data_IF_787662058115
#
_entry.id   IF_787662058115
#
_cell.length_a   1.000
_cell.length_b   1.000
_cell.length_c   1.000
_cell.angle_alpha   90.00
_cell.angle_beta   90.00
_cell.angle_gamma   90.00
#
_symmetry.space_group_name_H-M   'P 1'
#
loop_
_entity.id
_entity.type
_entity.pdbx_description
1 polymer ?
#
# COMPACT_ATOMS: atom_id res chain seq x y z
N UNK A 1 0.46 -36.79 -2.65
CA UNK A 1 0.82 -35.05 -3.08
C UNK A 1 1.22 -34.62 -1.99
N UNK A 2 2.83 -34.09 -2.26
CA UNK A 2 3.32 -33.55 -1.76
C UNK A 2 2.84 -32.03 -1.10
N UNK A 3 1.96 -31.47 0.03
CA UNK A 3 0.96 -30.26 -0.27
C UNK A 3 2.02 -29.18 0.34
N UNK A 4 2.63 -28.80 -0.27
CA UNK A 4 4.12 -27.54 0.19
C UNK A 4 3.62 -26.40 1.60
N UNK A 5 3.61 -26.99 2.30
CA UNK A 5 2.70 -26.61 3.74
C UNK A 5 3.83 -25.26 3.60
N UNK A 6 2.80 -24.01 3.25
CA UNK A 6 3.90 -22.64 3.56
C UNK A 6 4.13 -22.58 4.78
N UNK A 7 4.91 -21.64 5.35
CA UNK A 7 4.96 -21.51 6.67
C UNK A 7 5.05 -20.04 6.79
N UNK A 8 4.82 -19.22 8.09
CA UNK A 8 5.26 -17.89 8.36
C UNK A 8 6.84 -17.64 7.89
N UNK A 9 6.95 -16.47 7.15
CA UNK A 9 8.32 -16.32 6.82
C UNK A 9 8.74 -16.61 5.03
N UNK A 10 8.04 -17.34 4.68
CA UNK A 10 7.69 -17.77 3.28
C UNK A 10 7.63 -16.53 1.95
N UNK A 11 8.35 -16.83 1.28
CA UNK A 11 7.89 -15.76 0.26
C UNK A 11 6.86 -16.33 -0.71
N UNK A 12 5.46 -15.89 -1.15
CA UNK A 12 4.78 -15.74 -1.90
C UNK A 12 4.09 -15.18 -3.25
N UNK A 13 4.07 -16.05 -4.40
CA UNK A 13 3.67 -15.13 -5.93
C UNK A 13 1.85 -15.87 -5.90
N UNK A 14 0.93 -14.42 -6.16
CA UNK A 14 -0.33 -14.44 -6.49
C UNK A 14 -0.66 -14.90 -7.61
N UNK A 15 -1.29 -15.67 -8.42
CA UNK A 15 -1.69 -16.62 -9.45
C UNK A 15 -1.88 -15.79 -10.28
N UNK A 16 -1.74 -15.71 -11.46
CA UNK A 16 -1.99 -14.86 -12.72
C UNK A 16 -3.53 -14.59 -12.81
N UNK A 17 -4.32 -15.05 -12.23
CA UNK A 17 -5.99 -14.79 -12.29
C UNK A 17 -6.26 -14.63 -11.35
N UNK A 18 -6.10 -14.16 -10.17
CA UNK A 18 -6.51 -13.33 -8.77
C UNK A 18 -6.92 -12.02 -8.97
N UNK A 19 -7.91 -12.08 -8.74
CA UNK A 19 -8.58 -10.32 -8.65
C UNK A 19 -8.47 -10.21 -7.27
N UNK A 20 -8.01 -8.90 -6.73
CA UNK A 20 -8.70 -8.41 -5.41
C UNK A 20 -10.35 -8.52 -5.24
N UNK A 21 -11.26 -8.70 -4.89
CA UNK A 21 -12.67 -8.70 -4.63
C UNK A 21 -13.24 -7.77 -4.03
N UNK A 22 -12.47 -6.78 -3.59
CA UNK A 22 -13.15 -5.53 -2.81
C UNK A 22 -12.50 -4.35 -3.30
N UNK A 23 -11.41 -4.02 -4.50
CA UNK A 23 -10.83 -2.82 -5.33
C UNK A 23 -10.52 -3.53 -6.37
N UNK A 24 -11.60 -4.89 -7.12
CA UNK A 24 -11.68 -5.19 -8.36
C UNK A 24 -10.39 -4.66 -9.70
N UNK A 25 -9.61 -5.00 -8.16
CA UNK A 25 -7.64 -4.89 -9.28
C UNK A 25 -7.07 -6.17 -9.69
N UNK A 26 -6.45 -6.68 -10.75
CA UNK A 26 -5.66 -7.30 -10.97
C UNK A 26 -4.41 -7.77 -10.07
N UNK A 27 -4.43 -8.45 -9.11
CA UNK A 27 -3.34 -8.66 -8.08
C UNK A 27 -2.78 -9.77 -8.56
N UNK A 28 -2.63 -10.29 -9.73
CA UNK A 28 -2.16 -11.31 -10.17
C UNK A 28 -0.61 -11.39 -10.64
N UNK A 29 0.44 -12.00 -9.75
CA UNK A 29 2.02 -11.70 -10.15
C UNK A 29 2.63 -10.98 -8.90
N UNK A 30 1.92 -10.30 -8.12
CA UNK A 30 1.88 -9.65 -7.07
C UNK A 30 2.69 -10.41 -5.81
N UNK A 31 3.76 -10.08 -5.01
CA UNK A 31 5.04 -10.64 -5.03
C UNK A 31 4.89 -10.30 -3.11
N UNK A 32 5.18 -11.40 -2.00
CA UNK A 32 5.03 -10.90 -1.04
C UNK A 32 5.30 -12.11 0.20
N UNK A 33 5.65 -12.10 1.45
CA UNK A 33 6.10 -12.74 2.59
C UNK A 33 4.81 -12.88 3.37
N UNK A 34 4.77 -14.16 3.78
CA UNK A 34 3.62 -14.68 4.74
C UNK A 34 4.18 -14.29 6.10
N UNK A 35 3.40 -13.02 6.62
CA UNK A 35 3.31 -12.83 7.89
C UNK A 35 2.45 -13.56 8.86
N UNK A 36 1.37 -14.16 8.44
CA UNK A 36 -0.03 -14.70 9.12
C UNK A 36 -0.39 -16.02 8.76
N UNK A 37 -0.56 -17.49 9.28
CA UNK A 37 -1.39 -18.28 8.37
C UNK A 37 -2.63 -18.55 9.50
N UNK A 38 -3.83 -18.48 8.83
CA UNK A 38 -5.12 -19.05 9.38
C UNK A 38 -5.51 -20.16 8.91
N UNK A 39 -4.71 -21.56 9.88
CA UNK A 39 -5.37 -23.12 9.34
C UNK A 39 -6.47 -23.03 8.91
N UNK A 40 -7.09 -22.60 10.00
CA UNK A 40 -9.02 -22.65 10.36
C UNK A 40 -9.66 -22.23 8.81
N UNK A 41 -9.00 -21.16 8.23
CA UNK A 41 -9.70 -20.77 6.97
C UNK A 41 -8.80 -20.47 5.91
N UNK A 42 -7.73 -21.34 5.66
CA UNK A 42 -7.05 -21.52 5.19
C UNK A 42 -6.21 -20.36 4.62
N UNK A 43 -6.43 -19.44 5.14
CA UNK A 43 -6.31 -17.73 4.73
C UNK A 43 -4.95 -17.63 5.55
N UNK A 44 -3.89 -16.61 4.23
CA UNK A 44 -2.38 -16.10 4.81
C UNK A 44 -2.59 -14.52 4.40
N UNK A 45 -1.73 -13.75 5.93
CA UNK A 45 -1.61 -12.82 6.05
C UNK A 45 -0.53 -12.62 4.97
N UNK A 46 -0.13 -11.92 3.86
CA UNK A 46 1.26 -11.20 3.15
C UNK A 46 1.37 -9.96 3.26
N UNK A 47 2.44 -10.40 3.10
CA UNK A 47 2.93 -8.52 3.20
C UNK A 47 3.93 -8.05 2.08
N UNK A 48 3.07 -7.12 1.05
CA UNK A 48 4.02 -6.60 -0.22
C UNK A 48 5.22 -6.75 0.22
N UNK A 49 5.92 -7.64 -1.10
CA UNK A 49 7.37 -6.71 -1.03
C UNK A 49 7.21 -5.78 -1.66
N UNK A 50 8.64 -4.99 -2.32
CA UNK A 50 9.29 -3.73 -2.25
C UNK A 50 8.96 -3.29 -3.68
N UNK A 51 8.89 -4.50 -4.76
CA UNK A 51 8.77 -4.01 -5.89
C UNK A 51 7.58 -4.06 -6.31
N UNK A 52 6.31 -5.14 -5.41
CA UNK A 52 4.96 -5.09 -5.84
C UNK A 52 4.55 -3.59 -5.08
N UNK A 53 4.93 -3.21 -3.94
CA UNK A 53 4.44 -1.60 -3.68
C UNK A 53 4.94 -0.99 -4.47
N UNK A 54 6.14 -0.84 -5.36
CA UNK A 54 6.42 0.06 -6.23
C UNK A 54 5.37 -0.14 -7.78
N UNK A 55 5.23 -1.06 -8.19
CA UNK A 55 4.11 -1.27 -9.41
C UNK A 55 2.75 -1.11 -8.41
N UNK A 56 2.44 -1.03 -7.55
CA UNK A 56 1.22 -0.59 -7.12
C UNK A 56 0.78 0.62 -7.76
N UNK A 57 -0.41 0.58 -8.46
CA UNK A 57 -1.20 1.95 -8.15
C UNK A 57 -1.17 3.20 -7.19
N UNK A 58 -0.92 4.58 -7.28
CA UNK A 58 -1.34 5.14 -6.39
C UNK A 58 -3.04 5.16 -6.39
N UNK A 59 -3.66 5.14 -7.11
CA UNK A 59 -5.14 5.10 -6.71
C UNK A 59 -5.66 3.82 -5.41
N UNK A 60 -4.92 3.00 -5.60
CA UNK A 60 -5.43 1.61 -4.61
C UNK A 60 -4.83 2.01 -3.72
N UNK A 61 -3.43 2.49 -3.31
CA UNK A 61 -2.91 3.68 -1.84
C UNK A 61 -4.01 4.38 -1.53
N UNK A 62 -4.54 4.87 -2.23
CA UNK A 62 -5.38 6.27 -1.81
C UNK A 62 -6.93 5.46 -1.48
N UNK A 63 -7.36 4.64 -1.90
CA UNK A 63 -8.51 4.24 -1.87
C UNK A 63 -8.60 3.62 -0.38
N UNK A 64 -7.29 2.92 -0.28
CA UNK A 64 -7.18 1.55 0.85
C UNK A 64 -7.29 2.90 2.06
N UNK A 65 -6.51 3.84 1.99
CA UNK A 65 -6.47 5.13 2.96
C UNK A 65 -7.49 5.51 2.87
N UNK A 66 -8.36 5.92 2.28
CA UNK A 66 -9.41 6.53 2.56
C UNK A 66 -10.78 5.15 3.30
N UNK A 67 -10.38 3.71 2.95
CA UNK A 67 -11.66 3.21 3.23
C UNK A 67 -10.53 2.46 5.04
N UNK A 68 -9.64 3.03 5.22
CA UNK A 68 -8.35 2.75 6.19
C UNK A 68 -8.29 1.26 6.50
N UNK A 69 -7.58 1.16 5.28
CA UNK A 69 -7.52 -0.65 5.26
C UNK A 69 -5.83 0.07 4.98
N UNK A 70 -4.98 -1.39 5.07
CA UNK A 70 -3.81 -1.68 5.68
C UNK A 70 -3.59 -1.72 3.79
N UNK A 71 -2.83 -1.01 3.04
CA UNK A 71 -2.55 -1.43 2.06
C UNK A 71 -1.02 -2.10 1.72
N UNK A 72 -0.18 -2.07 2.74
CA UNK A 72 1.08 -3.03 3.26
C UNK A 72 0.59 -4.47 3.09
N UNK A 73 -0.11 -4.76 3.87
CA UNK A 73 -0.75 -6.46 3.85
C UNK A 73 -1.92 -6.70 3.46
N UNK A 74 -2.46 -8.11 2.70
CA UNK A 74 -3.47 -8.50 2.64
C UNK A 74 -3.80 -9.51 2.65
N UNK A 75 -5.12 -10.03 3.01
CA UNK A 75 -5.37 -11.93 3.70
C UNK A 75 -5.95 -12.82 2.23
N UNK A 76 -5.42 -13.41 1.89
CA UNK A 76 -5.75 -14.18 0.41
C UNK A 76 -5.88 -15.67 0.86
N UNK A 77 -6.81 -15.90 -0.06
CA UNK A 77 -6.74 -17.89 0.41
C UNK A 77 -5.41 -18.46 -0.30
N UNK A 78 -5.19 -19.42 0.40
CA UNK A 78 -3.57 -20.21 0.34
C UNK A 78 -3.73 -20.92 -0.95
N UNK A 79 -4.92 -21.15 -1.79
CA UNK A 79 -5.20 -21.33 -3.04
C UNK A 79 -4.82 -20.50 -3.75
N UNK A 80 -4.51 -19.52 -3.63
CA UNK A 80 -4.13 -18.47 -4.56
C UNK A 80 -3.23 -17.65 -4.68
N UNK A 81 -2.25 -18.63 -3.98
CA UNK A 81 -0.89 -18.26 -3.99
C UNK A 81 0.38 -19.49 -4.27
N UNK A 82 1.21 -19.05 -4.80
CA UNK A 82 2.11 -20.02 -4.87
C UNK A 82 3.74 -19.87 -4.12
N UNK A 83 4.18 -20.81 -3.85
CA UNK A 83 5.49 -20.92 -3.06
C UNK A 83 6.48 -20.00 -4.39
N UNK A 84 7.20 -19.08 -4.22
CA UNK A 84 8.44 -18.24 -4.56
C UNK A 84 9.31 -18.00 -3.78
N UNK A 85 10.54 -17.70 -4.86
CA UNK A 85 12.07 -17.34 -3.85
C UNK A 85 11.94 -15.84 -4.12
N UNK A 86 11.85 -15.40 -2.40
CA UNK A 86 12.05 -13.85 -2.03
C UNK A 86 13.06 -13.26 -3.19
N UNK A 87 12.47 -12.27 -3.30
CA UNK A 87 13.53 -11.04 -4.23
C UNK A 87 14.40 -9.85 -3.51
N UNK A 88 13.51 -9.49 -2.52
CA UNK A 88 13.78 -8.25 -1.85
C UNK A 88 14.04 -8.76 -0.35
N UNK A 89 14.87 -7.63 0.38
CA UNK A 89 15.01 -7.93 2.17
C UNK A 89 13.75 -6.61 2.98
N UNK A 90 13.81 -6.92 3.83
CA UNK A 90 12.77 -6.31 4.81
C UNK A 90 13.45 -4.99 4.42
N UNK A 91 14.54 -4.48 4.54
CA UNK A 91 14.67 -2.92 4.71
C UNK A 91 14.67 -2.69 3.37
N UNK A 92 14.40 -3.29 2.49
CA UNK A 92 14.06 -2.75 0.85
C UNK A 92 12.28 -2.07 1.01
N UNK A 93 11.70 -3.50 1.50
CA UNK A 93 10.51 -2.76 1.92
C UNK A 93 9.95 -1.67 2.68
N UNK A 94 10.83 -1.71 3.69
CA UNK A 94 10.22 -0.28 4.70
C UNK A 94 10.79 0.95 4.17
N UNK A 95 11.72 0.75 3.00
CA UNK A 95 12.31 2.22 2.69
C UNK A 95 11.33 2.17 1.47
N UNK A 96 10.30 1.85 0.87
CA UNK A 96 9.16 1.44 -0.11
C UNK A 96 8.21 2.25 0.42
N UNK A 97 7.82 1.15 1.29
CA UNK A 97 6.67 1.99 2.38
C UNK A 97 6.65 3.43 3.20
N UNK A 98 8.01 3.37 3.44
CA UNK A 98 8.30 5.04 4.06
C UNK A 98 8.20 6.12 3.03
N UNK A 99 8.64 5.86 1.59
CA UNK A 99 8.58 6.70 0.53
C UNK A 99 7.53 6.79 -0.15
N UNK A 100 6.42 5.81 -0.02
CA UNK A 100 4.93 5.62 -0.79
C UNK A 100 3.87 6.39 0.72
N UNK A 101 4.24 6.02 1.54
CA UNK A 101 3.63 7.15 2.64
C UNK A 101 4.19 8.35 3.08
N UNK A 102 5.20 9.16 2.56
CA UNK A 102 5.72 10.37 2.77
C UNK A 102 5.05 10.86 0.87
N UNK A 103 4.81 10.32 0.46
CA UNK A 103 4.54 10.65 -1.00
C UNK A 103 2.45 10.78 -0.65
N UNK A 104 2.22 10.30 0.39
CA UNK A 104 0.47 10.15 0.42
C UNK A 104 0.11 10.77 1.57
N UNK A 105 0.84 10.82 2.45
CA UNK A 105 0.99 11.70 3.67
C UNK A 105 0.65 13.01 3.78
N UNK A 106 0.45 13.76 2.48
CA UNK A 106 -0.20 14.92 1.80
C UNK A 106 -1.69 15.41 1.13
N UNK A 107 -2.14 13.91 1.68
CA UNK A 107 -3.67 13.56 0.88
C UNK A 107 -4.28 12.85 1.98
N UNK A 108 -3.87 13.09 3.27
CA UNK A 108 -5.00 12.61 4.47
C UNK A 108 -5.84 13.54 5.03
N UNK A 109 -7.34 13.39 4.90
CA UNK A 109 -8.76 13.70 5.43
C UNK A 109 -8.66 13.69 6.66
N UNK A 110 -8.91 14.68 7.33
CA UNK A 110 -9.21 14.73 8.76
C UNK A 110 -10.45 14.06 9.14
N UNK A 111 -11.04 13.06 9.22
CA UNK A 111 -12.42 12.77 10.54
C UNK A 111 -12.45 13.64 11.34
N UNK A 112 -13.95 13.84 10.86
CA UNK A 112 -14.26 15.03 11.56
C UNK A 112 -15.48 14.30 11.88
N UNK A 113 -16.40 14.24 13.23
CA UNK A 113 -17.65 14.03 13.42
C UNK A 113 -18.77 14.38 12.61
N UNK A 114 -19.13 13.82 11.63
CA UNK A 114 -20.46 14.67 10.03
C UNK A 114 -19.45 14.42 8.83
N UNK A 115 -18.70 14.08 8.56
CA UNK A 115 -18.37 13.63 6.98
C UNK A 115 -16.76 13.63 6.77
N UNK A 116 -16.37 13.05 5.78
CA UNK A 116 -15.16 13.42 4.54
C UNK A 116 -14.90 14.67 4.42
N UNK A 117 -13.86 15.76 4.22
CA UNK A 117 -13.15 16.98 4.41
C UNK A 117 -12.05 17.03 3.75
N UNK A 118 -11.89 17.17 2.18
CA UNK A 118 -10.35 17.37 1.80
C UNK A 118 -9.46 18.09 2.22
N UNK A 119 -8.47 17.51 3.33
CA UNK A 119 -7.62 18.79 3.54
C UNK A 119 -6.05 18.09 2.54
N UNK A 120 -5.87 19.57 2.02
CA UNK A 120 -4.70 19.89 1.53
C UNK A 120 -3.18 20.14 2.54
N UNK A 121 -3.11 19.54 3.27
CA UNK A 121 -1.46 20.00 3.14
C UNK A 121 -0.78 19.80 2.57
N UNK A 122 -0.10 21.20 1.34
CA UNK A 122 1.12 21.15 0.72
C UNK A 122 1.92 21.21 1.68
N UNK A 123 2.97 19.70 1.44
CA UNK A 123 4.13 19.67 1.94
C UNK A 123 5.40 20.92 1.97
N UNK A 124 5.46 21.27 3.21
CA UNK A 124 6.83 22.11 3.74
C UNK A 124 7.66 21.39 3.35
N UNK A 125 8.10 20.93 1.94
CA UNK A 125 9.73 20.44 2.16
C UNK A 125 10.15 21.84 2.74
N UNK A 126 11.34 21.35 4.01
CA UNK A 126 12.20 22.65 4.25
C UNK A 126 13.65 21.98 3.58
N UNK A 127 13.56 22.42 2.27
CA UNK A 127 14.74 22.98 1.35
C UNK A 127 15.61 23.99 2.45
N UNK A 128 16.50 23.76 2.65
CA UNK A 128 17.32 24.72 3.45
C UNK A 128 17.76 25.51 2.51
N UNK A 129 17.37 26.92 2.39
CA UNK A 129 17.79 27.90 1.84
C UNK A 129 17.79 28.15 0.67
N UNK A 130 16.76 29.19 0.36
CA UNK A 130 16.70 30.43 -0.49
C UNK A 130 15.14 31.02 -0.52
N UNK A 131 15.35 32.95 -0.49
CA UNK A 131 14.11 33.58 -0.44
C UNK A 131 13.50 34.02 -2.00
N UNK A 132 12.52 33.65 -1.82
CA UNK A 132 11.32 34.50 -3.07
C UNK A 132 10.37 34.74 -2.38
N UNK A 133 10.63 36.26 -3.02
CA UNK A 133 10.13 36.63 -2.86
C UNK A 133 7.87 37.01 -2.74
N UNK A 134 7.09 38.04 -1.97
CA UNK A 134 5.64 37.50 -2.20
C UNK A 134 5.37 37.92 -3.45
N UNK A 135 5.12 37.21 -4.13
CA UNK A 135 4.61 37.56 -5.68
C UNK A 135 3.02 37.72 -5.46
N UNK A 136 2.39 39.11 -5.67
CA UNK A 136 1.13 39.48 -5.49
C UNK A 136 -0.15 38.37 -6.27
N UNK A 137 -1.33 38.66 -5.58
CA UNK A 137 -2.80 38.62 -6.15
C UNK A 137 -3.70 39.28 -5.94
N UNK A 138 -4.55 40.14 -5.74
CA UNK A 138 -6.04 39.98 -6.33
C UNK A 138 -6.74 39.75 -4.98
N UNK A 139 -7.57 41.13 -4.46
CA UNK A 139 -9.21 41.35 -4.50
C UNK A 139 -10.02 40.75 -5.59
N UNK A 140 -11.18 40.21 -4.80
CA UNK A 140 -12.12 40.48 -5.08
C UNK A 140 -13.40 40.93 -4.22
N UNK A 141 -14.37 41.70 -4.50
CA UNK A 141 -15.16 41.94 -3.52
C UNK A 141 -16.48 41.79 -4.04
N UNK A 142 -17.90 41.30 -3.43
CA UNK A 142 -19.09 41.65 -3.91
C UNK A 142 -19.60 42.32 -2.25
#
# INVERSE_FOLDING_TARGET
MAQNKLQVGDSVVVKPNAEDPDLDIIIGGWQGRITEIEEEDNVIGIEWDSQTLRQMPDETIIQSEEEGLDWTKMYLLLEDVERTTPRDSENDVQEVIDLLTSKHEGRTWVKKAGGYRLSWTRLKTKVNGLPTRPGKSIFRRC
#
